data_IF_067802612999
#
_entry.id   IF_067802612999
#
_cell.length_a   1.000
_cell.length_b   1.000
_cell.length_c   1.000
_cell.angle_alpha   90.00
_cell.angle_beta   90.00
_cell.angle_gamma   90.00
#
_symmetry.space_group_name_H-M   'P 1'
#
loop_
_entity.id
_entity.type
_entity.pdbx_description
1 polymer ?
#
# COMPACT_ATOMS: atom_id res chain seq x y z
N UNK A 1 -20.13 59.72 -32.04
CA UNK A 1 -20.89 59.18 -31.68
C UNK A 1 -20.64 57.96 -32.54
N UNK A 2 -19.89 57.11 -32.17
CA UNK A 2 -19.67 55.84 -32.21
C UNK A 2 -20.68 54.74 -32.55
N UNK A 3 -20.25 54.04 -33.51
CA UNK A 3 -20.42 52.73 -33.67
C UNK A 3 -19.96 51.51 -34.23
N UNK A 4 -18.67 51.07 -33.52
CA UNK A 4 -17.57 50.10 -34.09
C UNK A 4 -18.60 48.33 -33.18
N UNK A 5 -18.92 47.90 -34.23
CA UNK A 5 -19.12 46.94 -33.53
C UNK A 5 -18.43 45.54 -34.12
N UNK A 6 -17.97 45.31 -33.01
CA UNK A 6 -16.75 43.79 -32.70
C UNK A 6 -18.05 42.92 -33.07
N UNK A 7 -17.57 41.96 -33.97
CA UNK A 7 -17.89 40.67 -34.25
C UNK A 7 -17.28 39.59 -33.10
N UNK A 8 -18.05 39.50 -32.21
CA UNK A 8 -17.80 38.09 -30.94
C UNK A 8 -17.61 36.92 -31.77
N UNK A 9 -16.36 36.16 -32.09
CA UNK A 9 -16.46 34.73 -32.54
C UNK A 9 -16.11 34.36 -31.03
N UNK A 10 -17.36 33.38 -30.68
CA UNK A 10 -17.16 32.03 -29.69
C UNK A 10 -16.50 31.14 -30.34
N UNK A 11 -15.12 30.58 -29.53
CA UNK A 11 -14.90 29.57 -30.02
C UNK A 11 -15.42 28.37 -29.25
N UNK A 12 -16.08 27.62 -29.88
CA UNK A 12 -16.56 26.49 -29.27
C UNK A 12 -15.21 25.39 -28.33
N UNK A 13 -15.75 25.41 -27.13
CA UNK A 13 -14.80 24.12 -26.22
C UNK A 13 -15.31 22.40 -26.65
N UNK A 14 -14.84 22.01 -27.69
CA UNK A 14 -14.95 20.89 -27.96
C UNK A 14 -14.40 19.70 -26.88
N UNK A 15 -15.34 19.36 -26.21
CA UNK A 15 -15.23 18.08 -24.85
C UNK A 15 -15.36 17.18 -25.64
N UNK A 16 -13.57 17.03 -25.67
CA UNK A 16 -13.07 15.90 -25.65
C UNK A 16 -13.87 14.57 -25.11
N UNK A 17 -14.55 13.37 -25.56
CA UNK A 17 -15.50 12.10 -24.68
C UNK A 17 -13.63 11.37 -24.12
N UNK A 18 -13.38 11.45 -22.79
CA UNK A 18 -12.81 10.86 -21.66
C UNK A 18 -12.78 9.40 -22.41
N UNK A 19 -12.19 8.48 -23.37
CA UNK A 19 -11.90 7.66 -23.49
C UNK A 19 -11.47 6.50 -22.16
N UNK A 20 -12.68 6.27 -21.58
CA UNK A 20 -11.90 5.11 -20.24
C UNK A 20 -11.70 3.82 -21.41
N UNK A 21 -10.38 4.30 -21.31
CA UNK A 21 -9.39 2.66 -22.25
C UNK A 21 -10.27 1.13 -21.28
N UNK A 22 -10.45 0.34 -22.00
CA UNK A 22 -10.65 -1.32 -21.42
C UNK A 22 -9.62 -1.51 -20.36
N UNK A 23 -8.31 -1.21 -20.68
CA UNK A 23 -7.21 -1.38 -20.01
C UNK A 23 -7.62 -0.98 -18.20
N UNK A 24 -8.31 0.11 -18.05
CA UNK A 24 -8.86 0.36 -16.74
C UNK A 24 -9.71 -0.12 -15.99
N UNK A 25 -10.47 -1.37 -16.64
CA UNK A 25 -11.32 -2.38 -16.05
C UNK A 25 -10.57 -3.38 -15.58
N UNK A 26 -9.89 -4.18 -16.33
CA UNK A 26 -9.46 -5.44 -16.24
C UNK A 26 -7.81 -4.83 -14.42
N UNK A 27 -7.79 -3.62 -14.55
CA UNK A 27 -6.84 -2.98 -13.44
C UNK A 27 -7.19 -4.05 -11.92
N UNK A 28 -8.90 -3.44 -11.80
CA UNK A 28 -9.34 -4.02 -10.40
C UNK A 28 -9.78 -4.74 -9.90
N UNK A 29 -9.98 -6.24 -10.70
CA UNK A 29 -10.58 -7.46 -11.02
C UNK A 29 -9.48 -8.08 -10.44
N UNK A 30 -8.41 -7.85 -10.40
CA UNK A 30 -7.04 -8.66 -9.73
C UNK A 30 -6.63 -8.04 -7.92
N UNK A 31 -7.41 -7.14 -7.57
CA UNK A 31 -6.79 -6.46 -5.97
C UNK A 31 -7.32 -7.56 -5.12
N UNK A 32 -6.79 -8.47 -4.83
CA UNK A 32 -7.49 -8.98 -3.78
C UNK A 32 -8.30 -10.77 -4.14
N UNK A 33 -7.53 -10.99 -5.48
CA UNK A 33 -8.06 -12.68 -5.66
C UNK A 33 -6.79 -13.62 -5.23
N UNK A 34 -6.77 -14.68 -4.37
CA UNK A 34 -6.51 -15.75 -4.52
C UNK A 34 -5.26 -16.51 -5.60
N UNK A 35 -3.92 -16.53 -5.55
CA UNK A 35 -3.35 -17.35 -6.48
C UNK A 35 -4.35 -18.85 -7.03
N UNK A 36 -4.65 -18.78 -7.95
CA UNK A 36 -5.40 -20.36 -8.09
C UNK A 36 -4.15 -21.60 -8.17
N UNK A 37 -4.98 -22.46 -7.93
CA UNK A 37 -3.98 -23.73 -8.07
C UNK A 37 -3.00 -24.01 -9.12
N UNK A 38 -3.64 -23.86 -10.25
CA UNK A 38 -2.99 -23.68 -11.57
C UNK A 38 -1.94 -23.08 -11.78
N UNK A 39 -1.82 -21.54 -11.37
CA UNK A 39 -1.19 -20.69 -11.06
C UNK A 39 -0.02 -20.69 -10.36
N UNK A 40 -0.46 -21.30 -9.29
CA UNK A 40 0.72 -21.74 -8.33
C UNK A 40 1.60 -23.12 -8.57
N UNK A 41 0.79 -24.25 -9.44
CA UNK A 41 1.40 -24.93 -9.76
C UNK A 41 2.45 -24.72 -11.19
N UNK A 42 1.91 -23.80 -11.47
CA UNK A 42 3.02 -23.13 -13.04
C UNK A 42 4.36 -22.18 -12.20
N UNK A 43 3.84 -21.66 -11.49
CA UNK A 43 5.16 -21.24 -10.86
C UNK A 43 6.04 -21.84 -10.37
N UNK A 44 5.78 -22.64 -9.32
CA UNK A 44 6.81 -24.14 -8.98
C UNK A 44 7.87 -24.90 -10.02
N UNK A 45 6.90 -25.27 -11.25
CA UNK A 45 7.06 -25.92 -12.20
C UNK A 45 8.23 -24.85 -13.11
N UNK A 46 8.06 -24.02 -13.56
CA UNK A 46 8.52 -23.05 -14.06
C UNK A 46 10.02 -22.94 -13.22
N UNK A 47 10.31 -22.63 -11.74
CA UNK A 47 11.31 -22.62 -10.84
C UNK A 47 12.14 -23.93 -10.73
N UNK A 48 11.36 -25.25 -10.79
CA UNK A 48 12.48 -26.16 -10.34
C UNK A 48 13.80 -26.24 -11.20
N UNK A 49 14.69 -26.62 -10.22
CA UNK A 49 15.97 -26.94 -10.49
C UNK A 49 16.45 -28.69 -10.38
N UNK A 50 15.06 -29.22 -9.74
CA UNK A 50 15.03 -30.70 -9.95
C UNK A 50 13.73 -31.31 -9.89
N UNK A 51 13.74 -32.98 -9.59
CA UNK A 51 12.20 -33.45 -9.81
C UNK A 51 11.83 -32.66 -8.41
N UNK A 52 10.36 -31.93 -8.63
CA UNK A 52 9.91 -31.50 -7.15
C UNK A 52 10.69 -30.51 -6.24
N UNK A 53 11.86 -29.93 -6.85
CA UNK A 53 12.47 -29.00 -5.91
C UNK A 53 12.89 -28.04 -6.49
N UNK A 54 12.75 -26.77 -5.82
CA UNK A 54 12.56 -25.52 -6.25
C UNK A 54 13.53 -24.65 -5.01
N UNK A 55 14.07 -23.62 -5.74
CA UNK A 55 15.35 -22.99 -4.79
C UNK A 55 13.98 -21.70 -4.26
N UNK A 56 13.97 -21.39 -3.11
CA UNK A 56 13.40 -20.12 -2.07
C UNK A 56 13.54 -19.11 -2.63
N UNK A 57 12.77 -18.23 -2.97
CA UNK A 57 13.77 -16.79 -3.45
C UNK A 57 13.85 -16.03 -2.37
N UNK A 58 14.24 -16.32 -1.18
CA UNK A 58 14.60 -15.34 -0.19
C UNK A 58 15.95 -15.87 0.49
N UNK A 59 16.52 -17.07 0.86
CA UNK A 59 16.91 -17.56 1.16
C UNK A 59 18.23 -18.66 0.06
N UNK A 60 17.41 -19.07 -1.25
CA UNK A 60 17.93 -20.15 -2.13
C UNK A 60 18.13 -21.07 -1.58
N UNK A 61 18.07 -21.74 -0.42
CA UNK A 61 17.52 -23.02 0.00
C UNK A 61 16.78 -24.00 -0.89
N UNK A 62 16.55 -25.39 -0.77
CA UNK A 62 15.73 -25.52 -1.97
C UNK A 62 14.32 -25.76 -1.10
N UNK A 63 13.66 -25.73 -1.46
CA UNK A 63 11.95 -26.47 -1.61
C UNK A 63 11.73 -27.96 -2.18
N UNK A 64 11.23 -28.71 -0.87
CA UNK A 64 10.81 -29.92 -1.40
C UNK A 64 9.40 -30.19 -1.56
N UNK A 65 8.44 -29.95 -2.11
CA UNK A 65 7.04 -29.39 -2.70
C UNK A 65 6.13 -30.36 -1.98
N UNK A 66 6.51 -31.31 -1.56
CA UNK A 66 5.79 -32.38 -1.00
C UNK A 66 5.91 -32.65 0.62
N UNK A 67 7.62 -32.00 1.20
CA UNK A 67 8.07 -32.03 2.36
C UNK A 67 7.44 -30.89 2.97
N UNK A 68 7.82 -29.87 2.04
CA UNK A 68 7.63 -28.40 3.20
C UNK A 68 6.78 -28.17 2.91
N UNK A 69 6.67 -27.02 3.91
CA UNK A 69 5.16 -25.64 3.63
C UNK A 69 5.78 -24.94 2.85
N UNK A 70 5.44 -24.72 1.98
CA UNK A 70 5.64 -23.19 1.04
C UNK A 70 4.77 -22.52 0.78
N UNK A 71 5.39 -21.50 0.15
CA UNK A 71 4.23 -20.61 -0.46
C UNK A 71 4.67 -19.68 -1.63
N UNK A 72 3.60 -19.33 -2.51
CA UNK A 72 4.31 -18.41 -3.33
C UNK A 72 4.01 -16.91 -3.21
N UNK A 73 5.45 -16.50 -3.25
CA UNK A 73 5.92 -15.36 -2.53
C UNK A 73 6.26 -14.06 -3.71
N UNK A 74 5.56 -12.90 -3.75
CA UNK A 74 5.97 -12.12 -4.34
C UNK A 74 7.22 -11.28 -3.86
N UNK A 75 8.57 -11.00 -5.15
CA UNK A 75 9.76 -10.78 -4.72
C UNK A 75 9.73 -8.88 -4.31
N UNK A 76 8.87 -8.39 -4.97
CA UNK A 76 8.16 -7.00 -4.62
C UNK A 76 6.44 -7.19 -3.95
N UNK A 77 6.24 -6.62 -2.92
CA UNK A 77 4.90 -6.65 -2.57
C UNK A 77 4.06 -5.72 -3.19
N UNK A 78 2.56 -6.12 -3.24
CA UNK A 78 2.16 -6.03 -4.22
C UNK A 78 1.54 -4.25 -4.02
N UNK A 79 1.73 -3.86 -2.40
CA UNK A 79 1.19 -2.93 -1.76
C UNK A 79 2.27 -2.04 -2.30
N UNK A 80 3.54 -2.29 -2.48
CA UNK A 80 4.81 -1.80 -2.81
C UNK A 80 4.63 -1.41 -4.54
N UNK A 81 3.86 -1.27 -4.97
CA UNK A 81 3.48 -0.90 -6.55
C UNK A 81 4.53 -2.52 -7.41
N UNK A 82 4.35 -3.45 -6.50
CA UNK A 82 4.99 -4.55 -7.32
C UNK A 82 3.74 -5.26 -8.24
N UNK A 83 3.88 -6.18 -9.22
CA UNK A 83 2.81 -6.11 -10.09
C UNK A 83 2.51 -7.42 -10.22
N UNK A 84 1.45 -7.82 -10.20
CA UNK A 84 1.11 -9.54 -9.95
C UNK A 84 1.23 -10.22 -10.87
N UNK A 85 2.77 -10.47 -11.78
CA UNK A 85 3.00 -11.02 -12.69
C UNK A 85 3.84 -12.41 -12.52
N UNK A 86 3.69 -13.25 -13.07
CA UNK A 86 4.66 -14.79 -12.60
C UNK A 86 6.40 -14.30 -12.52
N UNK A 87 6.32 -13.21 -13.23
CA UNK A 87 7.88 -13.06 -12.84
C UNK A 87 8.65 -12.54 -11.50
N UNK A 88 7.55 -11.63 -10.80
CA UNK A 88 7.45 -10.88 -9.93
C UNK A 88 6.98 -12.04 -8.65
N UNK A 89 6.81 -12.79 -8.83
CA UNK A 89 6.23 -14.28 -8.17
C UNK A 89 7.18 -15.16 -8.31
N UNK A 90 7.76 -16.18 -6.95
CA UNK A 90 8.41 -17.73 -6.81
C UNK A 90 7.97 -18.19 -5.18
N UNK A 91 8.55 -19.12 -5.25
CA UNK A 91 8.49 -20.14 -4.32
C UNK A 91 9.62 -19.83 -3.31
N UNK A 92 8.61 -19.75 -2.20
CA UNK A 92 9.18 -19.38 -0.90
C UNK A 92 9.21 -20.12 0.08
N UNK A 93 9.99 -20.78 1.32
CA UNK A 93 9.30 -21.19 2.39
C UNK A 93 8.64 -20.60 3.15
N UNK A 94 7.44 -20.98 3.70
CA UNK A 94 6.75 -20.50 4.31
C UNK A 94 7.45 -19.41 5.63
N UNK A 95 7.81 -19.86 6.61
CA UNK A 95 8.60 -19.12 7.42
C UNK A 95 9.57 -18.14 6.95
N UNK A 96 9.93 -18.02 6.19
CA UNK A 96 10.92 -16.97 5.10
C UNK A 96 10.19 -15.98 4.44
N UNK A 97 8.80 -16.48 4.22
CA UNK A 97 7.22 -15.13 3.50
C UNK A 97 7.51 -14.37 4.75
N UNK A 98 7.05 -15.30 6.03
CA UNK A 98 7.18 -14.51 7.65
C UNK A 98 7.71 -13.55 7.61
N UNK A 99 8.74 -13.93 7.70
CA UNK A 99 9.66 -13.25 8.52
C UNK A 99 9.96 -11.61 7.52
N UNK A 100 9.92 -12.01 5.71
CA UNK A 100 10.12 -10.87 4.77
C UNK A 100 8.69 -10.36 5.18
N UNK A 101 7.54 -10.22 5.34
CA UNK A 101 5.96 -9.73 5.44
C UNK A 101 6.53 -9.18 7.02
N UNK A 102 6.80 -9.67 8.11
CA UNK A 102 6.79 -9.04 9.25
C UNK A 102 7.85 -7.67 9.45
N UNK A 103 9.35 -7.94 8.94
CA UNK A 103 10.63 -6.94 9.01
C UNK A 103 10.29 -6.23 8.20
N UNK A 104 10.00 -6.23 6.81
CA UNK A 104 10.54 -5.54 6.16
C UNK A 104 9.18 -5.06 4.99
N UNK A 105 8.06 -5.91 4.69
CA UNK A 105 7.46 -4.51 3.96
C UNK A 105 6.12 -4.52 4.98
N UNK A 106 5.81 -5.01 5.80
CA UNK A 106 4.90 -4.28 6.46
C UNK A 106 5.43 -2.68 7.20
N UNK A 107 6.25 -2.95 7.62
CA UNK A 107 7.34 -1.34 8.10
C UNK A 107 6.84 -0.27 6.85
N UNK A 108 7.32 -1.03 5.35
CA UNK A 108 7.68 -0.31 4.33
C UNK A 108 6.20 0.44 3.79
N UNK A 109 5.26 -0.98 3.75
CA UNK A 109 3.25 -0.79 3.43
C UNK A 109 3.20 0.52 4.37
N UNK A 110 3.45 0.32 5.54
CA UNK A 110 3.02 1.51 6.80
C UNK A 110 3.55 2.46 6.21
N UNK A 111 4.61 2.85 5.83
CA UNK A 111 5.40 4.17 5.84
C UNK A 111 4.98 4.71 4.17
N UNK A 112 4.59 4.05 3.71
CA UNK A 112 3.67 4.39 2.26
C UNK A 112 2.72 4.95 1.99
N UNK A 113 2.15 4.40 2.91
CA UNK A 113 0.23 4.61 3.11
C UNK A 113 0.13 5.91 3.72
N UNK A 114 1.31 6.24 5.09
CA UNK A 114 1.81 7.18 5.58
C UNK A 114 2.10 8.74 5.13
N UNK A 115 3.04 8.32 3.66
CA UNK A 115 2.94 9.10 2.57
C UNK A 115 1.96 9.79 1.66
N UNK A 116 1.52 9.05 1.39
CA UNK A 116 0.38 8.69 0.39
C UNK A 116 -0.90 10.07 0.89
N UNK A 117 -1.17 9.64 2.43
CA UNK A 117 -1.76 10.48 3.09
C UNK A 117 -1.52 11.76 3.30
N UNK A 118 -0.56 12.10 3.52
CA UNK A 118 0.39 12.76 3.86
C UNK A 118 0.20 13.84 2.10
N UNK A 119 0.18 13.11 1.10
CA UNK A 119 0.06 14.07 -0.18
C UNK A 119 -1.24 14.38 -0.51
N UNK A 120 -2.38 13.24 -0.68
CA UNK A 120 -3.81 13.77 -0.57
C UNK A 120 -3.98 14.15 0.18
N UNK A 121 -3.59 14.93 1.29
CA UNK A 121 -4.14 15.73 2.23
C UNK A 121 -5.37 15.02 3.37
N UNK A 122 -5.88 13.50 3.00
CA UNK A 122 -6.53 12.66 3.67
C UNK A 122 -6.51 12.31 5.40
N UNK A 123 -4.59 12.38 5.53
CA UNK A 123 -4.07 12.54 7.06
C UNK A 123 -5.59 12.89 7.95
N UNK A 124 -5.71 12.28 8.62
CA UNK A 124 -6.71 12.30 9.74
C UNK A 124 -5.83 13.52 10.96
N UNK A 125 -6.54 14.64 11.36
CA UNK A 125 -6.37 15.49 12.24
C UNK A 125 -5.68 14.09 13.61
N UNK A 126 -4.89 14.53 14.21
CA UNK A 126 -4.23 13.91 15.38
C UNK A 126 -5.61 14.27 15.99
N UNK A 127 -6.30 12.92 16.67
CA UNK A 127 -7.06 13.33 17.59
C UNK A 127 -6.27 13.44 19.14
N UNK A 128 -6.12 14.78 19.56
CA UNK A 128 -5.35 15.37 20.17
C UNK A 128 -5.63 14.99 21.48
N UNK A 129 -4.83 14.90 22.74
CA UNK A 129 -5.19 14.26 24.02
C UNK A 129 -6.15 15.44 24.59
N UNK A 130 -7.32 15.39 24.63
CA UNK A 130 -8.25 16.32 25.15
C UNK A 130 -7.88 16.38 26.48
N UNK A 131 -7.21 17.16 26.99
CA UNK A 131 -7.10 17.39 28.29
C UNK A 131 -8.55 18.03 28.71
N UNK A 132 -9.04 17.31 29.85
CA UNK A 132 -10.37 17.84 30.32
C UNK A 132 -10.32 19.57 30.68
N UNK A 133 -11.23 19.99 30.65
CA UNK A 133 -11.29 21.94 31.09
C UNK A 133 -10.78 22.32 32.29
N UNK A 134 -9.92 23.29 32.28
CA UNK A 134 -9.57 23.74 33.68
C UNK A 134 -8.34 22.70 34.57
N UNK A 135 -7.51 21.78 33.45
CA UNK A 135 -6.55 21.26 34.67
C UNK A 135 -5.51 20.95 33.14
N UNK A 136 -3.98 20.85 33.45
CA UNK A 136 -3.05 20.31 33.30
C UNK A 136 -2.64 19.44 33.72
N UNK A 137 -1.73 18.26 32.30
CA UNK A 137 -1.09 16.98 32.71
C UNK A 137 -0.05 17.72 33.41
N UNK A 138 0.19 17.13 34.60
CA UNK A 138 1.54 17.44 35.07
C UNK A 138 2.73 15.68 35.03
N UNK A 139 3.62 16.21 34.39
CA UNK A 139 4.54 15.29 33.75
C UNK A 139 5.46 14.98 34.61
N UNK A 140 5.69 15.63 35.47
CA UNK A 140 6.23 15.52 36.86
C UNK A 140 5.18 14.25 37.71
N UNK A 141 4.27 14.37 38.21
CA UNK A 141 3.46 14.14 39.01
C UNK A 141 2.53 12.73 38.10
N UNK A 142 3.23 12.54 37.21
CA UNK A 142 2.21 12.34 36.20
C UNK A 142 0.32 11.83 36.62
N UNK A 143 -0.26 12.92 36.69
CA UNK A 143 -1.68 13.62 36.95
C UNK A 143 -2.24 14.50 36.40
N UNK A 144 -3.63 15.01 36.20
CA UNK A 144 -4.21 16.13 36.40
C UNK A 144 -4.28 16.67 37.74
N UNK A 145 -3.22 18.20 37.20
CA UNK A 145 -3.49 18.98 37.93
C UNK A 145 -4.76 20.43 38.29
N UNK A 146 -5.03 21.17 38.73
CA UNK A 146 -5.87 22.28 38.36
C UNK A 146 -4.66 23.35 37.65
N UNK A 147 -5.46 24.13 36.54
CA UNK A 147 -4.68 24.89 36.11
C UNK A 147 -4.12 26.19 37.11
N UNK A 148 -3.18 26.97 37.47
CA UNK A 148 -2.89 27.71 38.32
C UNK A 148 -3.67 29.04 37.57
N UNK A 149 -4.86 29.46 38.36
CA UNK A 149 -5.75 31.02 38.00
C UNK A 149 -4.47 31.38 38.14
N UNK A 150 -4.23 32.69 37.45
CA UNK A 150 -3.02 33.93 37.41
C UNK A 150 -3.39 34.56 38.19
N UNK A 151 -2.62 34.60 39.78
CA UNK A 151 -3.46 35.44 41.04
C UNK A 151 -2.85 36.97 40.14
N UNK A 152 -4.28 37.98 40.27
CA UNK A 152 -3.70 39.02 40.00
C UNK A 152 -2.67 40.03 40.88
N UNK A 153 -2.07 40.78 39.67
CA UNK A 153 -0.30 41.47 40.46
C UNK A 153 -0.45 41.94 41.88
#
# INVERSE_FOLDING_TARGET
MLASSHVWCSAAVALRPRATSSQQLQTLSQWGRALSAKRRQAIFTERCTGHNIAPCCLCGEPIHRHEDRWIIEHKRALALLGPDLNANCAPAHFKCGEVKTHTQDLPRIRKAKRQQARHEGTKKPARGFEAPAGVVFDWKLRRYVQRPTASQP
#
